data_IF_953362702644
#
_entry.id   IF_953362702644
#
_cell.length_a   1.000
_cell.length_b   1.000
_cell.length_c   1.000
_cell.angle_alpha   90.00
_cell.angle_beta   90.00
_cell.angle_gamma   90.00
#
_symmetry.space_group_name_H-M   'P 1'
#
loop_
_entity.id
_entity.type
_entity.pdbx_description
1 polymer ?
#
# COMPACT_ATOMS: atom_id res chain seq x y z
N UNK A 1 -18.71 -1.18 4.50
CA UNK A 1 -17.71 -0.11 4.67
C UNK A 1 -16.50 -0.93 4.62
N UNK A 2 -16.36 -1.98 4.57
CA UNK A 2 -14.91 -2.64 4.36
C UNK A 2 -14.51 -2.89 2.71
N UNK A 3 -15.30 -3.28 2.78
CA UNK A 3 -15.67 -3.58 0.70
C UNK A 3 -15.50 -2.64 0.45
N UNK A 4 -16.22 -1.34 0.83
CA UNK A 4 -15.68 -0.04 -0.41
C UNK A 4 -14.44 0.30 -0.23
N UNK A 5 -14.03 0.47 1.16
CA UNK A 5 -12.38 0.92 2.03
C UNK A 5 -11.25 -0.01 0.93
N UNK A 6 -11.64 -1.34 0.44
CA UNK A 6 -10.89 -2.61 -0.07
C UNK A 6 -10.84 -1.86 -1.73
N UNK A 7 -12.02 -1.65 -2.17
CA UNK A 7 -12.34 -1.19 -3.64
C UNK A 7 -11.76 -0.06 -4.00
N UNK A 8 -11.91 0.62 -3.11
CA UNK A 8 -10.85 2.21 -3.28
C UNK A 8 -9.17 1.97 -2.87
N UNK A 9 -8.94 0.91 -2.15
CA UNK A 9 -7.79 1.02 -2.62
C UNK A 9 -7.15 0.48 -3.59
N UNK A 10 -8.28 -0.63 -4.17
CA UNK A 10 -7.50 -1.32 -5.81
C UNK A 10 -7.59 -0.08 -6.43
N UNK A 11 -8.36 0.69 -6.64
CA UNK A 11 -8.29 2.35 -7.70
C UNK A 11 -7.22 3.00 -7.32
N UNK A 12 -7.01 3.47 -6.38
CA UNK A 12 -5.95 4.21 -5.61
C UNK A 12 -4.32 3.22 -6.37
N UNK A 13 -4.57 1.87 -5.62
CA UNK A 13 -3.00 1.48 -5.91
C UNK A 13 -3.40 1.19 -7.58
N UNK A 14 -4.14 1.22 -8.07
CA UNK A 14 -3.80 0.81 -9.40
C UNK A 14 -3.69 2.37 -10.81
N UNK A 15 -3.79 3.52 -9.43
CA UNK A 15 -3.50 4.75 -10.46
C UNK A 15 -2.22 4.64 -9.95
N UNK A 16 -1.53 4.44 -8.74
CA UNK A 16 -0.42 4.36 -8.21
C UNK A 16 0.60 3.47 -9.13
N UNK A 17 0.04 2.81 -9.78
CA UNK A 17 0.86 1.46 -10.61
C UNK A 17 0.87 2.34 -11.85
N UNK A 18 0.11 3.19 -12.70
CA UNK A 18 -0.12 3.60 -13.86
C UNK A 18 0.78 4.71 -13.72
N UNK A 19 1.00 5.81 -12.60
CA UNK A 19 1.60 6.90 -12.35
C UNK A 19 2.98 6.86 -12.07
N UNK A 20 3.35 5.38 -12.23
CA UNK A 20 4.63 4.50 -12.00
C UNK A 20 5.25 4.82 -10.91
N UNK A 21 4.27 5.61 -9.48
CA UNK A 21 4.85 6.42 -8.31
C UNK A 21 5.13 5.17 -7.35
N UNK A 22 5.07 3.67 -7.27
CA UNK A 22 4.90 3.02 -6.44
C UNK A 22 6.25 2.15 -5.69
N UNK A 23 7.53 2.91 -5.98
CA UNK A 23 8.30 3.31 -5.38
C UNK A 23 9.26 4.40 -5.34
N UNK A 24 8.32 5.81 -4.93
CA UNK A 24 8.62 7.05 -5.05
C UNK A 24 8.79 7.10 -3.43
N UNK A 25 8.28 6.80 -2.89
CA UNK A 25 8.44 6.10 -0.63
C UNK A 25 9.20 5.14 -0.20
N UNK A 26 10.72 5.55 -0.34
CA UNK A 26 11.62 4.22 0.52
C UNK A 26 11.59 3.85 1.29
N UNK A 27 11.18 5.16 2.70
CA UNK A 27 10.99 4.44 4.14
C UNK A 27 9.87 4.17 4.25
N UNK A 28 10.03 2.84 5.64
CA UNK A 28 9.11 2.26 5.87
C UNK A 28 8.98 2.34 7.00
N UNK A 29 8.81 3.26 8.02
CA UNK A 29 8.74 3.59 9.19
C UNK A 29 7.15 3.26 9.82
N UNK A 30 6.53 2.37 10.06
CA UNK A 30 5.78 2.06 10.42
C UNK A 30 4.65 3.39 11.15
N UNK A 31 5.09 4.07 11.86
CA UNK A 31 4.42 4.86 12.68
C UNK A 31 4.96 6.45 12.28
N UNK A 32 6.58 7.10 11.68
CA UNK A 32 6.86 7.96 11.63
C UNK A 32 6.42 8.58 10.34
N UNK A 33 6.32 7.31 9.14
CA UNK A 33 5.43 7.92 8.05
C UNK A 33 4.16 7.96 7.86
N UNK A 34 4.09 8.54 8.84
CA UNK A 34 2.19 8.91 8.46
C UNK A 34 1.77 10.20 7.86
N UNK A 35 2.67 11.15 8.30
CA UNK A 35 2.85 12.70 7.39
C UNK A 35 3.74 12.72 6.86
N UNK A 36 3.74 13.33 5.21
CA UNK A 36 4.19 13.84 4.03
C UNK A 36 5.63 14.96 5.06
N UNK A 37 6.61 15.27 4.12
CA UNK A 37 8.06 16.19 4.82
C UNK A 37 6.95 17.54 4.80
N UNK A 38 7.46 18.33 5.99
CA UNK A 38 6.85 19.79 6.40
C UNK A 38 7.25 20.88 6.01
N UNK A 39 8.53 20.43 6.14
CA UNK A 39 9.73 21.38 5.41
C UNK A 39 10.66 21.52 3.81
N UNK A 40 11.20 22.72 3.54
CA UNK A 40 11.59 22.36 2.25
C UNK A 40 13.12 21.63 2.47
N UNK A 41 13.78 21.77 3.29
CA UNK A 41 14.85 20.60 3.61
C UNK A 41 14.61 19.44 3.65
N UNK A 42 13.35 18.61 4.33
CA UNK A 42 13.13 17.08 4.59
C UNK A 42 12.48 16.90 3.32
N UNK A 43 11.77 17.88 2.28
CA UNK A 43 11.28 17.12 1.05
C UNK A 43 12.51 17.38 0.07
N UNK A 44 13.56 17.85 0.26
CA UNK A 44 14.77 17.98 -0.33
C UNK A 44 15.46 16.37 -0.17
N UNK A 45 15.55 16.12 1.06
CA UNK A 45 16.29 15.24 2.07
C UNK A 45 15.84 13.68 1.02
N UNK A 46 14.32 14.13 1.31
CA UNK A 46 13.72 12.74 0.59
C UNK A 46 13.82 12.63 -0.80
N UNK A 47 13.94 13.72 -1.47
CA UNK A 47 14.41 13.93 -3.06
C UNK A 47 15.80 13.34 -2.89
N UNK A 48 16.86 14.01 -2.20
CA UNK A 48 18.21 13.30 -2.56
C UNK A 48 18.27 11.85 -2.66
N UNK A 49 17.27 11.28 -0.95
CA UNK A 49 17.37 10.17 -1.13
C UNK A 49 16.41 9.01 -2.43
N UNK A 50 15.75 9.44 -2.69
CA UNK A 50 15.20 9.02 -4.00
C UNK A 50 15.45 9.11 -5.80
N UNK A 51 16.66 9.67 -5.62
CA UNK A 51 17.70 9.86 -6.53
C UNK A 51 19.06 9.04 -6.51
N UNK A 52 18.78 8.32 -5.18
CA UNK A 52 20.23 7.26 -5.19
C UNK A 52 19.13 5.84 -5.68
N UNK A 53 18.05 5.92 -6.28
CA UNK A 53 17.44 4.65 -6.79
C UNK A 53 17.48 4.21 -8.16
N UNK A 54 17.59 3.31 -8.66
CA UNK A 54 17.43 2.96 -10.22
C UNK A 54 16.09 3.33 -11.20
N UNK A 55 14.92 3.35 -10.29
CA UNK A 55 13.99 4.23 -10.85
C UNK A 55 14.47 5.67 -11.09
N UNK A 56 14.82 6.73 -10.73
CA UNK A 56 15.11 8.19 -10.92
C UNK A 56 16.08 7.85 -12.11
N UNK A 57 17.64 6.98 -12.00
CA UNK A 57 18.81 6.91 -13.07
C UNK A 57 18.10 6.40 -14.41
N UNK A 58 16.67 5.91 -14.40
CA UNK A 58 16.43 5.23 -16.06
C UNK A 58 15.00 5.97 -16.50
N UNK A 59 14.05 6.35 -15.17
CA UNK A 59 12.89 6.67 -15.69
C UNK A 59 12.35 8.01 -15.76
N UNK A 60 13.09 8.64 -14.76
CA UNK A 60 12.86 10.10 -13.96
C UNK A 60 14.18 11.09 -13.90
N UNK A 61 14.98 10.73 -14.45
CA UNK A 61 16.70 11.52 -14.84
C UNK A 61 16.42 12.94 -15.34
N UNK A 62 16.16 14.03 -14.33
CA UNK A 62 15.85 15.93 -14.75
C UNK A 62 14.52 15.86 -13.74
N UNK A 63 13.95 14.71 -13.07
CA UNK A 63 12.71 15.07 -12.60
C UNK A 63 12.95 16.30 -11.64
N UNK A 64 11.89 17.08 -11.64
CA UNK A 64 12.06 18.41 -10.62
C UNK A 64 11.43 17.80 -8.99
N UNK A 65 11.79 18.48 -8.22
CA UNK A 65 11.46 18.49 -6.92
C UNK A 65 9.70 18.39 -6.82
N UNK A 66 9.27 19.00 -7.51
CA UNK A 66 7.80 19.43 -7.60
C UNK A 66 7.44 18.18 -8.47
N UNK A 67 7.80 17.18 -9.41
CA UNK A 67 7.30 16.35 -10.00
C UNK A 67 7.31 14.76 -9.32
N UNK A 68 8.59 15.21 -8.26
CA UNK A 68 8.61 13.90 -7.01
C UNK A 68 7.66 14.08 -6.06
N UNK A 69 7.75 15.48 -5.96
CA UNK A 69 5.74 15.33 -5.00
C UNK A 69 4.77 14.67 -5.37
N UNK A 70 4.46 15.18 -6.44
CA UNK A 70 2.94 14.48 -6.86
C UNK A 70 3.29 12.88 -6.83
N UNK A 71 4.06 12.20 -7.50
CA UNK A 71 4.36 10.90 -7.44
C UNK A 71 4.51 10.44 -5.48
N UNK A 72 5.13 10.91 -5.15
CA UNK A 72 5.15 10.91 -3.52
C UNK A 72 3.54 10.66 -2.84
N UNK A 73 3.19 12.07 -3.27
CA UNK A 73 1.62 12.28 -2.59
C UNK A 73 0.97 11.06 -3.13
N UNK A 74 1.12 10.66 -4.58
CA UNK A 74 0.17 9.43 -5.12
C UNK A 74 0.38 8.64 -3.60
N UNK A 75 1.76 7.41 -3.87
CA UNK A 75 2.46 6.79 -2.99
C UNK A 75 1.28 6.79 -1.64
N UNK A 76 1.54 7.98 -0.85
CA UNK A 76 1.76 8.29 0.50
C UNK A 76 -0.07 7.86 0.89
N UNK A 77 -0.80 8.42 -0.60
CA UNK A 77 -2.42 8.46 -0.80
C UNK A 77 -2.88 7.03 -0.57
N UNK A 78 -2.32 6.13 -1.39
CA UNK A 78 -2.12 4.62 -1.37
C UNK A 78 -2.03 3.96 0.46
N UNK A 79 -0.79 4.41 0.56
CA UNK A 79 -0.44 3.84 1.81
C UNK A 79 -1.52 3.83 3.01
N UNK A 80 -1.79 5.47 3.31
CA UNK A 80 -2.75 5.92 4.13
C UNK A 80 -4.25 5.28 4.03
N UNK A 81 -4.37 5.36 3.01
CA UNK A 81 -5.38 4.56 2.81
C UNK A 81 -5.95 2.94 3.25
N UNK A 82 -4.77 2.30 2.47
CA UNK A 82 -4.58 0.88 3.07
C UNK A 82 -4.31 0.60 4.47
N UNK A 83 -3.68 1.66 5.37
CA UNK A 83 -3.81 1.95 6.82
C UNK A 83 -5.20 2.17 7.40
N UNK A 84 -5.86 3.08 6.71
CA UNK A 84 -7.49 3.53 7.03
C UNK A 84 -8.09 2.33 6.61
N UNK A 85 -8.03 1.41 5.64
CA UNK A 85 -8.50 0.40 5.29
C UNK A 85 -8.99 -1.02 6.92
N UNK A 86 -7.25 -0.96 7.26
CA UNK A 86 -7.46 -1.89 8.22
C UNK A 86 -7.51 -1.25 9.36
N UNK A 87 -7.62 -0.15 9.90
CA UNK A 87 -7.95 0.69 11.12
C UNK A 87 -9.78 0.40 10.90
N UNK A 88 -10.33 1.07 10.16
CA UNK A 88 -11.76 0.34 9.38
C UNK A 88 -12.77 -0.45 9.85
N UNK A 89 -11.41 -1.46 9.61
CA UNK A 89 -12.09 -3.38 9.79
C UNK A 89 -11.94 -3.52 11.21
N UNK A 90 -10.19 -3.36 11.81
CA UNK A 90 -10.10 -3.61 13.10
C UNK A 90 -10.58 -3.01 14.03
N UNK A 91 -10.94 -2.13 14.23
CA UNK A 91 -11.55 -1.43 15.90
C UNK A 91 -12.90 -1.89 15.49
N UNK A 92 -13.75 -1.91 14.55
CA UNK A 92 -15.20 -2.15 14.89
C UNK A 92 -15.33 -3.73 15.24
N UNK A 93 -14.06 -4.43 14.38
CA UNK A 93 -14.15 -6.09 15.09
C UNK A 93 -13.20 -6.21 16.29
N UNK A 94 -12.74 -5.31 16.86
CA UNK A 94 -12.10 -5.51 18.04
C UNK A 94 -13.12 -5.36 19.26
N UNK A 95 -13.97 -3.99 18.79
CA UNK A 95 -15.24 -3.64 19.67
C UNK A 95 -15.99 -4.90 20.13
N UNK A 96 -16.43 -5.02 18.79
CA UNK A 96 -17.73 -6.09 18.75
C UNK A 96 -17.27 -7.45 19.46
N UNK A 97 -15.76 -7.78 19.18
CA UNK A 97 -15.57 -9.24 19.51
C UNK A 97 -15.47 -8.73 21.49
N UNK A 98 -14.93 -8.02 21.66
CA UNK A 98 -14.77 -8.16 23.17
C UNK A 98 -16.45 -7.70 23.94
N UNK A 99 -17.61 -7.40 23.53
CA UNK A 99 -18.93 -7.42 23.58
C UNK A 99 -19.53 -8.36 23.12
N UNK A 100 -18.75 -9.19 23.11
CA UNK A 100 -19.75 -10.96 22.77
C UNK A 100 -20.41 -10.91 21.33
N UNK A 101 -20.77 -10.11 20.51
CA UNK A 101 -21.50 -9.62 19.52
C UNK A 101 -21.25 -10.81 18.71
N UNK A 102 -20.15 -11.74 18.22
CA UNK A 102 -19.99 -12.50 17.37
C UNK A 102 -19.96 -14.30 17.69
N UNK A 103 -20.80 -14.91 16.88
CA UNK A 103 -20.79 -16.32 16.77
C UNK A 103 -19.76 -16.71 16.68
N UNK A 104 -19.58 -17.98 16.57
CA UNK A 104 -18.15 -18.66 15.84
C UNK A 104 -18.07 -18.94 14.26
N UNK A 105 -18.94 -18.16 13.39
CA UNK A 105 -18.52 -18.12 12.21
C UNK A 105 -18.14 -16.89 12.27
N UNK A 106 -18.74 -15.84 12.51
CA UNK A 106 -18.48 -14.72 12.45
C UNK A 106 -16.40 -14.27 12.90
N UNK A 107 -16.36 -14.58 13.97
CA UNK A 107 -15.15 -14.58 14.63
C UNK A 107 -13.78 -15.83 13.86
N UNK A 108 -14.26 -16.82 13.13
CA UNK A 108 -13.16 -17.26 12.20
C UNK A 108 -13.09 -16.39 10.65
N UNK A 109 -14.29 -15.48 10.27
CA UNK A 109 -14.43 -14.40 9.17
C UNK A 109 -13.78 -13.65 9.43
N UNK A 110 -13.57 -12.75 10.57
CA UNK A 110 -13.03 -11.82 10.87
C UNK A 110 -11.59 -12.07 11.27
N UNK A 111 -11.57 -13.22 11.42
CA UNK A 111 -9.90 -13.25 11.49
C UNK A 111 -9.17 -13.94 10.07
N UNK A 112 -9.96 -14.74 9.22
CA UNK A 112 -9.09 -14.83 7.98
C UNK A 112 -9.11 -13.61 7.27
N UNK A 113 -10.28 -12.34 7.27
CA UNK A 113 -9.83 -11.40 6.60
C UNK A 113 -9.06 -10.26 7.17
N UNK A 114 -9.04 -10.42 8.50
CA UNK A 114 -7.86 -9.24 9.05
C UNK A 114 -6.79 -10.22 9.19
N UNK A 115 -6.16 -11.13 8.56
CA UNK A 115 -5.10 -11.55 8.18
C UNK A 115 -4.91 -11.89 6.87
N UNK A 116 -6.05 -11.58 6.08
CA UNK A 116 -5.67 -10.87 4.47
C UNK A 116 -5.73 -9.28 4.38
N UNK A 117 -5.92 -8.82 5.44
CA UNK A 117 -5.47 -7.36 5.54
C UNK A 117 -4.26 -7.24 5.60
N UNK A 118 -3.96 -7.80 6.54
CA UNK A 118 -2.42 -7.92 7.72
C UNK A 118 -1.21 -8.38 5.89
N UNK A 119 -1.92 -9.57 5.54
CA UNK A 119 -1.06 -10.34 4.48
C UNK A 119 -0.49 -8.96 3.34
N UNK A 120 -2.15 -8.37 2.80
CA UNK A 120 -2.26 -7.15 2.11
C UNK A 120 -0.96 -5.73 2.33
N UNK A 121 -0.80 -5.55 3.65
CA UNK A 121 0.43 -4.65 3.90
C UNK A 121 1.72 -5.82 3.61
N UNK A 122 2.05 -6.74 4.18
CA UNK A 122 3.29 -7.68 3.82
C UNK A 122 3.93 -7.68 3.10
N UNK A 123 2.52 -8.04 2.16
CA UNK A 123 2.70 -8.23 0.81
C UNK A 123 3.20 -6.44 -0.14
N UNK A 124 2.51 -5.40 0.07
CA UNK A 124 2.92 -4.31 -0.62
C UNK A 124 4.16 -3.72 -0.07
N UNK A 125 4.40 -3.90 1.27
CA UNK A 125 5.91 -3.59 2.10
C UNK A 125 6.69 -4.39 0.90
N UNK A 126 6.72 -5.90 0.62
CA UNK A 126 7.69 -6.43 -0.36
C UNK A 126 7.87 -6.62 -1.45
N UNK A 127 6.54 -5.81 -1.95
CA UNK A 127 6.46 -5.36 -3.17
C UNK A 127 7.71 -4.07 -3.53
N UNK A 128 7.44 -3.10 -2.37
CA UNK A 128 8.42 -2.18 -2.42
C UNK A 128 9.90 -1.90 -2.25
N UNK A 129 9.90 -3.26 -1.01
CA UNK A 129 11.46 -3.37 -0.75
C UNK A 129 12.00 -3.94 -1.51
N UNK A 130 11.54 -4.73 -2.55
CA UNK A 130 12.06 -5.71 -3.78
C UNK A 130 12.39 -5.31 -4.86
N UNK A 131 11.74 -3.64 -5.22
CA UNK A 131 11.84 -3.31 -6.21
C UNK A 131 13.51 -1.95 -6.17
N UNK A 132 13.96 -1.58 -4.72
CA UNK A 132 14.55 -0.57 -4.79
C UNK A 132 16.61 -1.16 -5.00
N UNK A 133 16.48 -2.29 -5.50
CA UNK A 133 17.97 -2.88 -5.35
C UNK A 133 18.63 -2.91 -7.02
N UNK A 134 18.98 -2.51 -7.52
CA UNK A 134 19.75 -2.87 -8.47
C UNK A 134 19.89 -4.28 -8.90
N UNK A 135 20.34 -4.95 -7.90
CA UNK A 135 20.11 -6.72 -8.58
C UNK A 135 18.78 -7.08 -8.18
N UNK A 136 17.76 -6.42 -8.10
CA UNK A 136 16.51 -6.84 -8.45
C UNK A 136 15.69 -5.84 -9.38
N UNK A 137 16.32 -5.56 -10.66
CA UNK A 137 15.74 -5.16 -11.40
C UNK A 137 15.06 -5.92 -12.78
N UNK A 138 14.00 -6.28 -12.59
CA UNK A 138 13.09 -6.79 -13.89
C UNK A 138 13.53 -6.30 -15.25
N UNK A 139 14.10 -6.74 -15.76
CA UNK A 139 14.69 -6.33 -17.65
C UNK A 139 14.87 -5.52 -17.38
N UNK A 140 16.06 -5.17 -16.60
CA UNK A 140 16.79 -3.91 -16.58
C UNK A 140 16.23 -2.91 -15.80
N UNK A 141 15.17 -2.65 -15.66
CA UNK A 141 13.82 -1.72 -15.01
C UNK A 141 13.87 -1.66 -13.32
N UNK A 142 13.72 -0.95 -12.61
CA UNK A 142 13.60 -0.51 -11.63
C UNK A 142 11.62 -0.93 -11.48
N UNK A 143 11.24 -2.06 -11.04
CA UNK A 143 9.51 -1.58 -11.45
C UNK A 143 9.90 -3.05 -10.08
N UNK A 144 8.33 -2.95 -9.90
CA UNK A 144 7.96 -4.07 -8.47
C UNK A 144 7.41 -5.18 -9.69
N UNK A 145 8.21 -6.59 -9.59
CA UNK A 145 8.20 -7.66 -9.94
C UNK A 145 6.57 -8.12 -10.61
N UNK A 146 6.26 -8.58 -11.49
CA UNK A 146 4.80 -8.52 -12.30
C UNK A 146 4.54 -9.44 -11.25
N UNK A 147 4.61 -10.70 -11.34
CA UNK A 147 4.60 -11.95 -10.15
C UNK A 147 3.62 -11.28 -8.49
N UNK A 148 4.89 -10.47 -8.31
CA UNK A 148 4.40 -10.10 -7.03
C UNK A 148 2.96 -9.27 -6.69
N UNK A 149 2.85 -7.68 -7.95
CA UNK A 149 1.83 -7.21 -8.48
C UNK A 149 0.70 -7.93 -8.48
N UNK A 150 0.58 -8.88 -9.42
CA UNK A 150 -0.32 -9.55 -9.64
C UNK A 150 -0.95 -10.66 -8.17
N UNK A 151 0.21 -11.44 -7.52
CA UNK A 151 -0.02 -11.59 -6.22
C UNK A 151 -1.05 -10.70 -5.37
N UNK A 152 -0.28 -9.43 -5.36
CA UNK A 152 -1.05 -8.09 -4.34
C UNK A 152 -2.33 -8.25 -4.50
N UNK A 153 -2.44 -7.67 -6.35
CA UNK A 153 -4.53 -7.50 -6.60
C UNK A 153 -5.22 -8.49 -6.58
N UNK A 154 -4.14 -9.98 -6.75
CA UNK A 154 -5.36 -10.83 -6.98
C UNK A 154 -5.57 -11.34 -5.57
N UNK A 155 -4.67 -10.92 -4.94
CA UNK A 155 -5.47 -11.32 -2.92
C UNK A 155 -6.16 -10.27 -2.62
N UNK A 156 -6.17 -8.71 -2.86
CA UNK A 156 -7.12 -7.97 -2.86
C UNK A 156 -8.33 -7.98 -3.09
N UNK A 157 -8.73 -8.36 -4.78
CA UNK A 157 -10.13 -8.79 -5.21
C UNK A 157 -10.48 -10.31 -4.44
N UNK A 158 -9.52 -10.89 -4.07
CA UNK A 158 -10.24 -11.87 -3.18
C UNK A 158 -10.68 -11.77 -1.69
N UNK A 159 -9.92 -10.39 -1.02
CA UNK A 159 -10.72 -9.68 0.20
C UNK A 159 -11.68 -9.21 -0.28
N UNK A 160 -12.34 -8.34 -1.32
CA UNK A 160 -12.98 -7.52 -1.75
C UNK A 160 -14.09 -8.48 -1.87
N UNK A 161 -13.81 -9.34 -2.47
CA UNK A 161 -15.13 -10.25 -3.20
C UNK A 161 -15.50 -11.08 -1.37
N UNK A 162 -14.66 -11.37 -0.63
CA UNK A 162 -15.52 -11.90 0.41
C UNK A 162 -16.32 -10.83 0.89
N UNK A 163 -15.25 -9.64 1.77
CA UNK A 163 -16.37 -8.87 2.56
C UNK A 163 -17.10 -7.89 1.58
N UNK A 164 -17.55 -8.07 0.38
CA UNK A 164 -18.90 -8.19 -0.26
C UNK A 164 -19.61 -9.15 -0.32
N UNK A 165 -19.69 -10.41 -0.41
CA UNK A 165 -20.14 -11.25 -0.19
C UNK A 165 -20.65 -11.72 1.28
N UNK A 166 -19.75 -11.19 2.33
CA UNK A 166 -20.00 -11.28 3.92
C UNK A 166 -21.38 -10.00 4.28
N UNK A 167 -21.43 -8.99 3.09
CA UNK A 167 -22.14 -7.80 3.78
C UNK A 167 -23.70 -8.27 3.12
N UNK A 168 -23.74 -8.90 2.23
CA UNK A 168 -25.51 -9.24 1.61
C UNK A 168 -25.45 -10.37 3.04
N UNK A 169 -25.43 -11.03 3.22
CA UNK A 169 -25.65 -12.43 4.60
C UNK A 169 -25.79 -11.48 5.95
#
# INVERSE_FOLDING_TARGET
>A
WSAGMTAGAVVIGGVTRLTESGLSMTNWHWLNDMSPPRTAEAWQEEFERYKRFPEYEQMNRDMTLDEFKKIYYMEFAHRMWGRATGIIFTLPAFIFWRRGLFDKGMKIRVLIFGGLIAAQGALGWYMVKSGLHKETLVDGRASVSPYRLAAHLGTAFILYAGLLWNSFK
#
